data_IF_954227620954
#
_entry.id   IF_954227620954
#
_cell.length_a   1.000
_cell.length_b   1.000
_cell.length_c   1.000
_cell.angle_alpha   90.00
_cell.angle_beta   90.00
_cell.angle_gamma   90.00
#
_symmetry.space_group_name_H-M   'P 1'
#
loop_
_entity.id
_entity.type
_entity.pdbx_description
1 polymer ?
#
# COMPACT_ATOMS: atom_id res chain seq x y z
N UNK A 1 17.50 -23.41 -11.76
CA UNK A 1 17.26 -22.14 -12.22
C UNK A 1 16.00 -21.49 -12.38
N UNK A 2 15.96 -20.10 -11.55
CA UNK A 2 15.00 -19.46 -11.27
C UNK A 2 14.18 -19.14 -12.70
N UNK A 3 13.13 -19.43 -13.05
CA UNK A 3 12.63 -19.17 -14.00
C UNK A 3 12.25 -17.77 -14.19
N UNK A 4 12.81 -16.62 -15.62
CA UNK A 4 12.79 -15.23 -15.21
C UNK A 4 11.12 -15.27 -16.17
N UNK A 5 10.35 -15.18 -15.20
CA UNK A 5 8.77 -14.70 -15.49
C UNK A 5 8.71 -13.63 -16.38
N UNK A 6 7.97 -13.37 -17.87
CA UNK A 6 8.10 -12.55 -18.56
C UNK A 6 7.55 -11.60 -17.83
N UNK A 7 7.55 -9.90 -18.23
CA UNK A 7 6.84 -9.10 -17.60
C UNK A 7 5.42 -9.36 -18.01
N UNK A 8 4.36 -9.45 -17.82
CA UNK A 8 2.73 -8.93 -17.57
C UNK A 8 2.33 -7.60 -18.29
N UNK A 9 1.73 -7.50 -19.64
CA UNK A 9 1.64 -5.82 -20.21
C UNK A 9 0.53 -5.54 -19.22
N UNK A 10 -0.01 -5.92 -18.84
CA UNK A 10 -1.23 -5.76 -17.27
C UNK A 10 -0.66 -4.84 -16.46
N UNK A 11 0.45 -5.60 -16.02
CA UNK A 11 1.55 -4.99 -15.25
C UNK A 11 2.03 -3.56 -15.29
N UNK A 12 2.66 -3.62 -16.83
CA UNK A 12 3.25 -2.53 -17.17
C UNK A 12 2.10 -1.53 -17.28
N UNK A 13 1.38 -1.25 -17.64
CA UNK A 13 0.12 -0.31 -17.84
C UNK A 13 -0.17 0.21 -16.35
N UNK A 14 -1.06 -0.50 -15.69
CA UNK A 14 -0.95 -0.09 -14.15
C UNK A 14 0.64 0.21 -13.69
N UNK A 15 1.32 0.05 -13.90
CA UNK A 15 2.88 0.79 -13.48
C UNK A 15 2.91 2.26 -13.86
N UNK A 16 2.40 2.38 -15.44
CA UNK A 16 2.39 3.73 -15.87
C UNK A 16 1.29 4.38 -15.61
N UNK A 17 0.52 4.10 -14.82
CA UNK A 17 -0.44 4.87 -14.08
C UNK A 17 0.01 5.34 -12.90
N UNK A 18 0.02 4.31 -12.20
CA UNK A 18 0.60 4.37 -10.86
C UNK A 18 1.99 5.47 -10.91
N UNK A 19 2.75 5.36 -11.66
CA UNK A 19 3.72 6.42 -12.01
C UNK A 19 3.23 7.84 -12.11
N UNK A 20 2.54 8.12 -13.26
CA UNK A 20 1.28 9.08 -13.10
C UNK A 20 0.57 9.72 -12.35
N UNK A 21 -0.12 9.11 -11.47
CA UNK A 21 -0.59 9.40 -10.24
C UNK A 21 0.08 10.01 -9.24
N UNK A 22 1.55 9.46 -9.17
CA UNK A 22 2.16 9.47 -8.00
C UNK A 22 2.95 11.07 -8.59
N UNK A 23 3.41 11.33 -9.51
CA UNK A 23 4.14 12.48 -10.17
C UNK A 23 2.67 13.40 -10.51
N UNK A 24 1.48 13.36 -10.30
CA UNK A 24 0.48 14.42 -10.23
C UNK A 24 0.53 14.71 -8.71
N UNK A 25 0.78 13.59 -7.63
CA UNK A 25 0.58 14.16 -6.07
C UNK A 25 1.34 15.04 -5.73
N UNK A 26 2.45 14.54 -5.94
CA UNK A 26 3.75 15.03 -5.81
C UNK A 26 3.71 16.42 -6.03
N UNK A 27 4.39 16.44 -7.50
CA UNK A 27 4.22 17.86 -8.38
C UNK A 27 3.08 19.18 -8.10
N UNK A 28 2.21 18.63 -7.97
CA UNK A 28 0.80 19.62 -8.13
C UNK A 28 0.64 20.20 -6.53
N UNK A 29 0.94 18.89 -5.67
CA UNK A 29 0.03 19.18 -4.32
C UNK A 29 1.39 19.45 -3.37
N UNK A 30 2.27 18.78 -3.63
CA UNK A 30 3.78 18.50 -2.16
C UNK A 30 4.69 19.78 -3.08
N UNK A 31 5.26 19.47 -4.20
CA UNK A 31 6.12 20.51 -4.57
C UNK A 31 5.85 22.15 -4.40
N UNK A 32 4.90 22.77 -4.87
CA UNK A 32 4.65 23.82 -4.74
C UNK A 32 4.85 24.66 -3.53
N UNK A 33 4.55 23.90 -2.45
CA UNK A 33 4.09 24.34 -0.87
C UNK A 33 5.81 23.62 0.07
N UNK A 34 6.76 23.14 -0.64
CA UNK A 34 7.92 22.82 0.03
C UNK A 34 7.55 21.33 0.66
N UNK A 35 6.09 20.85 0.91
CA UNK A 35 6.19 19.63 1.84
C UNK A 35 7.29 18.40 1.20
N UNK A 36 7.45 17.55 2.02
CA UNK A 36 8.12 16.36 1.53
C UNK A 36 7.62 15.32 1.07
N UNK A 37 8.20 14.20 0.41
CA UNK A 37 7.26 12.92 0.48
C UNK A 37 8.28 11.75 1.23
N UNK A 38 7.99 10.81 0.85
CA UNK A 38 8.74 9.66 1.95
C UNK A 38 10.10 9.17 1.13
N UNK A 39 10.84 8.76 1.62
CA UNK A 39 12.07 7.76 0.86
C UNK A 39 13.11 9.08 0.49
N UNK A 40 13.06 8.06 -0.90
CA UNK A 40 14.14 8.97 -1.85
C UNK A 40 13.53 10.33 -2.57
N UNK A 41 12.29 10.13 -2.95
CA UNK A 41 11.51 11.37 -3.25
C UNK A 41 11.38 12.65 -2.93
N UNK A 42 11.41 12.13 -0.96
CA UNK A 42 11.47 13.03 -0.14
C UNK A 42 12.97 13.58 0.08
N UNK A 43 13.97 12.81 -0.22
CA UNK A 43 15.15 13.18 -0.16
C UNK A 43 15.52 13.93 -1.51
N UNK A 44 15.12 13.79 -2.95
CA UNK A 44 15.40 14.43 -3.83
C UNK A 44 14.78 15.80 -3.82
N UNK A 45 13.50 16.06 -3.23
CA UNK A 45 12.32 17.04 -2.73
C UNK A 45 13.58 17.97 -1.92
N UNK A 46 14.18 17.52 -1.20
CA UNK A 46 14.94 18.57 -0.11
C UNK A 46 16.39 19.07 -0.89
N UNK A 47 16.85 18.33 -1.60
CA UNK A 47 18.22 18.08 -2.41
C UNK A 47 17.59 19.37 -3.36
N UNK A 48 16.82 19.36 -4.36
CA UNK A 48 16.28 20.49 -5.04
C UNK A 48 16.30 21.59 -4.78
N UNK A 49 15.95 21.52 -3.63
CA UNK A 49 15.43 22.86 -2.64
C UNK A 49 16.93 23.96 -2.35
N UNK A 50 18.10 22.97 -2.11
CA UNK A 50 19.18 23.78 -1.26
C UNK A 50 20.28 23.75 -2.20
N UNK A 51 19.82 22.82 -3.83
CA UNK A 51 20.40 23.01 -4.98
C UNK A 51 20.49 24.45 -6.21
N UNK A 52 21.24 24.62 -6.72
CA UNK A 52 21.01 25.00 -8.15
C UNK A 52 19.92 24.81 -9.42
N UNK A 53 18.91 25.88 -9.48
CA UNK A 53 17.87 25.21 -10.18
C UNK A 53 17.89 24.49 -11.85
N UNK A 54 19.46 24.56 -12.11
CA UNK A 54 19.36 23.63 -12.78
C UNK A 54 19.68 21.76 -12.60
N UNK A 55 19.41 21.43 -10.98
CA UNK A 55 19.49 20.04 -10.78
C UNK A 55 17.86 19.62 -10.53
N UNK A 56 16.75 19.61 -11.41
CA UNK A 56 15.72 19.09 -11.58
C UNK A 56 15.44 17.83 -10.26
N UNK A 57 14.14 17.80 -9.80
CA UNK A 57 13.78 16.84 -8.70
C UNK A 57 13.91 15.44 -9.31
N UNK A 58 13.33 15.14 -11.26
CA UNK A 58 13.59 14.66 -11.48
C UNK A 58 14.60 13.91 -11.98
N UNK A 59 15.82 14.46 -12.00
CA UNK A 59 17.29 14.10 -11.92
C UNK A 59 17.31 13.15 -11.09
N UNK A 60 17.41 13.92 -9.41
CA UNK A 60 17.58 13.49 -8.39
C UNK A 60 16.67 12.14 -8.11
N UNK A 61 15.63 12.10 -8.41
CA UNK A 61 15.14 10.78 -8.92
C UNK A 61 15.45 9.93 -9.46
N UNK A 62 16.23 10.16 -10.41
CA UNK A 62 16.94 8.94 -11.01
C UNK A 62 18.07 8.61 -10.97
N UNK A 63 19.06 9.71 -10.07
CA UNK A 63 20.22 9.46 -9.44
C UNK A 63 20.39 8.67 -8.34
N UNK A 64 19.71 9.10 -7.60
CA UNK A 64 19.56 8.49 -6.08
C UNK A 64 19.20 6.96 -5.80
N UNK A 65 17.95 7.11 -6.72
CA UNK A 65 17.49 5.18 -7.25
C UNK A 65 18.14 4.05 -7.86
N UNK A 66 19.07 4.68 -9.00
CA UNK A 66 20.08 3.70 -9.16
C UNK A 66 20.71 3.05 -8.64
N UNK A 67 21.19 3.73 -7.47
CA UNK A 67 22.53 2.42 -6.57
C UNK A 67 21.49 1.64 -5.85
N UNK A 68 20.42 1.78 -5.51
CA UNK A 68 19.68 1.05 -4.67
C UNK A 68 18.82 0.14 -5.34
N UNK A 69 18.28 0.18 -6.98
CA UNK A 69 17.93 -0.54 -7.66
C UNK A 69 19.44 -2.00 -8.08
N UNK A 70 20.41 -1.23 -8.12
CA UNK A 70 20.92 -2.10 -8.44
C UNK A 70 21.54 -3.17 -7.24
N UNK A 71 21.54 -2.66 -6.14
CA UNK A 71 21.46 -3.58 -4.84
C UNK A 71 19.86 -4.48 -4.92
N UNK A 72 18.43 -3.99 -5.07
CA UNK A 72 17.66 -4.74 -4.97
C UNK A 72 17.74 -5.78 -6.52
N UNK A 73 18.30 -5.80 -7.38
CA UNK A 73 18.35 -6.88 -8.68
C UNK A 73 19.42 -7.51 -8.04
N UNK A 74 20.14 -7.90 -7.33
CA UNK A 74 20.70 -9.03 -7.21
C UNK A 74 20.24 -9.40 -5.27
N UNK A 75 19.44 -9.01 -5.09
CA UNK A 75 18.00 -9.91 -3.99
C UNK A 75 17.11 -10.08 -4.43
N UNK A 76 15.98 -9.27 -4.77
CA UNK A 76 14.83 -9.16 -4.80
C UNK A 76 14.38 -9.78 -6.18
N UNK A 77 15.39 -9.99 -7.24
CA UNK A 77 15.68 -10.45 -8.64
C UNK A 77 15.07 -9.59 -9.94
N UNK A 78 15.47 -10.20 -11.07
CA UNK A 78 15.12 -9.17 -12.11
C UNK A 78 13.64 -8.88 -12.65
N UNK A 79 12.87 -9.20 -12.47
CA UNK A 79 11.23 -8.79 -13.09
C UNK A 79 10.82 -7.89 -11.72
N UNK A 80 11.28 -7.98 -10.78
CA UNK A 80 11.01 -6.66 -9.16
C UNK A 80 11.59 -5.71 -9.34
N UNK A 81 12.96 -5.85 -10.38
CA UNK A 81 13.96 -4.23 -10.32
C UNK A 81 13.69 -4.16 -11.83
N UNK A 82 12.91 -4.64 -12.76
CA UNK A 82 12.63 -4.33 -14.29
C UNK A 82 11.31 -3.11 -13.27
N UNK A 83 10.41 -3.62 -13.00
CA UNK A 83 9.06 -3.23 -12.58
C UNK A 83 9.36 -1.72 -11.94
N UNK A 84 10.53 -1.60 -10.81
CA UNK A 84 10.63 -0.64 -9.97
C UNK A 84 11.51 0.67 -10.92
N UNK A 85 12.09 -0.18 -11.67
CA UNK A 85 13.03 0.68 -12.49
C UNK A 85 12.13 1.75 -13.04
N UNK A 86 11.46 0.67 -14.44
CA UNK A 86 10.00 1.20 -14.91
C UNK A 86 9.11 2.41 -14.22
N UNK A 87 8.63 2.33 -13.28
CA UNK A 87 7.99 2.74 -12.66
C UNK A 87 8.51 4.28 -12.34
N UNK A 88 9.94 4.16 -11.27
CA UNK A 88 9.93 5.27 -10.99
C UNK A 88 10.83 6.13 -12.43
N UNK A 89 11.11 5.40 -13.33
CA UNK A 89 11.16 5.97 -14.64
C UNK A 89 10.09 6.81 -15.52
N UNK A 90 8.96 6.08 -15.39
CA UNK A 90 7.82 6.69 -15.66
C UNK A 90 7.39 8.38 -15.05
N UNK A 91 7.41 7.83 -13.61
CA UNK A 91 7.06 8.98 -12.47
C UNK A 91 8.49 10.13 -12.57
N UNK A 92 9.09 10.02 -12.91
CA UNK A 92 10.69 11.00 -13.59
C UNK A 92 10.36 11.97 -14.33
N UNK A 93 9.78 10.86 -15.27
CA UNK A 93 9.37 11.49 -16.57
C UNK A 93 8.22 12.60 -16.67
N UNK A 94 6.86 12.30 -16.11
CA UNK A 94 5.81 12.55 -15.93
C UNK A 94 5.86 14.14 -14.70
N UNK A 95 6.84 13.61 -14.05
CA UNK A 95 7.06 15.25 -12.75
C UNK A 95 8.17 15.92 -13.94
N UNK A 96 9.15 15.57 -14.71
CA UNK A 96 9.46 16.99 -15.82
C UNK A 96 8.35 17.56 -16.71
N UNK A 97 7.33 16.82 -17.32
CA UNK A 97 6.64 16.97 -18.00
C UNK A 97 5.45 17.72 -17.25
N UNK A 98 5.03 17.50 -16.39
CA UNK A 98 4.41 18.45 -15.63
C UNK A 98 4.79 19.74 -15.71
N UNK A 99 6.25 19.59 -15.03
CA UNK A 99 6.75 21.13 -14.48
C UNK A 99 7.60 22.03 -15.64
N UNK A 100 7.88 21.38 -16.63
CA UNK A 100 8.37 22.22 -18.28
C UNK A 100 7.87 22.00 -19.36
N UNK A 101 6.68 21.25 -19.67
CA UNK A 101 6.28 21.16 -20.56
C UNK A 101 4.78 21.43 -20.65
N UNK A 102 4.11 21.48 -19.74
CA UNK A 102 2.48 21.51 -19.63
C UNK A 102 2.12 22.83 -18.84
N UNK A 103 1.55 24.05 -19.65
CA UNK A 103 1.40 25.24 -19.11
C UNK A 103 0.58 25.29 -17.94
N UNK A 104 0.66 24.10 -16.93
CA UNK A 104 0.06 24.18 -15.51
C UNK A 104 1.07 25.60 -14.56
N UNK A 105 0.32 26.33 -14.53
CA UNK A 105 0.99 27.01 -13.39
C UNK A 105 0.42 26.31 -12.16
N UNK A 106 2.13 25.84 -11.32
CA UNK A 106 2.21 25.05 -10.61
C UNK A 106 1.37 25.90 -9.21
N UNK A 107 1.54 26.85 -8.93
CA UNK A 107 1.20 27.89 -7.80
C UNK A 107 -0.52 28.30 -7.86
N UNK A 108 -1.21 28.21 -8.94
CA UNK A 108 -3.17 28.12 -9.59
C UNK A 108 -3.39 26.83 -9.79
N UNK A 109 -2.31 25.94 -10.72
CA UNK A 109 -3.58 24.57 -10.63
C UNK A 109 -4.01 24.01 -9.27
N UNK A 110 -3.22 24.15 -8.08
CA UNK A 110 -3.87 23.47 -6.88
C UNK A 110 -4.40 24.61 -6.37
N UNK A 111 -5.67 24.93 -6.65
CA UNK A 111 -7.07 25.71 -5.97
C UNK A 111 -6.70 25.71 -4.13
N UNK A 112 -6.36 24.62 -3.63
CA UNK A 112 -5.80 24.20 -2.69
C UNK A 112 -4.33 24.98 -1.93
N UNK A 113 -3.30 24.50 -2.99
CA UNK A 113 -2.58 25.35 -2.40
C UNK A 113 -1.80 27.01 -2.10
N UNK A 114 -3.19 27.70 -2.17
CA UNK A 114 -2.88 29.11 -2.15
C UNK A 114 -2.86 29.54 -0.77
N UNK A 115 -2.54 28.49 0.33
CA UNK A 115 -1.66 28.67 1.82
C UNK A 115 -2.19 27.45 2.82
N UNK A 116 -3.08 26.68 1.92
CA UNK A 116 -3.59 25.27 3.46
C UNK A 116 -2.56 24.22 3.13
N UNK A 117 -1.46 24.46 4.37
CA UNK A 117 -0.35 23.19 4.27
C UNK A 117 -0.90 21.74 4.06
N UNK A 118 -2.19 21.91 5.31
CA UNK A 118 -2.70 20.65 5.57
C UNK A 118 -3.71 20.19 4.57
N UNK A 119 -4.00 20.79 3.77
CA UNK A 119 -5.14 19.98 2.45
C UNK A 119 -3.95 19.74 1.68
N UNK A 120 -2.92 19.87 1.06
CA UNK A 120 -1.87 20.08 0.46
C UNK A 120 -1.77 18.74 0.75
N UNK A 121 -1.05 18.55 2.07
CA UNK A 121 -0.20 17.31 3.32
C UNK A 121 -1.42 15.98 2.80
N UNK A 122 -2.33 16.16 2.72
CA UNK A 122 -3.16 15.28 2.93
C UNK A 122 -3.73 15.14 1.36
N UNK A 123 -3.93 15.84 0.71
CA UNK A 123 -4.52 15.06 -0.83
C UNK A 123 -3.12 15.17 -1.47
N UNK A 124 -1.79 15.42 -1.11
CA UNK A 124 -0.82 15.36 -1.94
C UNK A 124 -0.48 13.91 -1.29
N UNK A 125 -0.43 13.36 0.04
CA UNK A 125 -0.60 12.24 0.68
C UNK A 125 -1.22 10.76 -0.29
N UNK A 126 -2.17 11.19 -0.17
CA UNK A 126 -3.70 10.62 -0.75
C UNK A 126 -3.44 9.99 -1.97
N UNK A 127 -2.79 11.04 -2.69
CA UNK A 127 -2.90 10.92 -4.45
C UNK A 127 -1.06 10.23 -4.22
N UNK A 128 -0.01 10.83 -3.94
CA UNK A 128 0.65 10.00 -4.04
C UNK A 128 0.45 8.59 -3.16
N UNK A 129 0.37 7.96 -2.26
CA UNK A 129 -0.62 6.89 -1.93
C UNK A 129 -1.18 5.90 -2.34
N UNK A 130 -1.86 6.40 -3.34
CA UNK A 130 -2.40 5.49 -4.69
C UNK A 130 -1.51 4.93 -5.71
N UNK A 131 -0.38 6.33 -6.05
CA UNK A 131 0.22 5.80 -7.20
C UNK A 131 0.93 4.28 -6.54
N UNK A 132 1.62 4.85 -5.08
CA UNK A 132 2.93 4.01 -4.59
C UNK A 132 1.86 2.37 -4.10
N UNK A 133 0.99 2.48 -3.99
CA UNK A 133 0.28 1.42 -3.43
C UNK A 133 -0.26 0.40 -4.58
N UNK A 134 -0.77 0.70 -5.90
CA UNK A 134 -0.60 0.76 -7.28
C UNK A 134 0.42 -0.12 -7.54
N UNK A 135 1.78 0.68 -7.71
CA UNK A 135 3.62 0.40 -7.99
C UNK A 135 3.50 -1.28 -7.23
N UNK A 136 3.15 -1.43 -5.55
CA UNK A 136 3.42 -2.19 -4.79
C UNK A 136 2.64 -3.33 -5.11
N UNK A 137 1.45 -3.17 -5.42
CA UNK A 137 0.35 -4.53 -6.10
C UNK A 137 0.88 -4.90 -7.26
N UNK A 138 1.13 -4.33 -8.04
CA UNK A 138 1.54 -4.38 -9.81
C UNK A 138 2.72 -5.18 -9.36
N UNK A 139 3.44 -5.59 -8.18
CA UNK A 139 5.12 -5.90 -8.47
C UNK A 139 6.22 -5.40 -8.59
N UNK A 140 6.19 -3.58 -8.84
CA UNK A 140 6.89 -2.75 -8.49
C UNK A 140 7.19 -1.94 -7.03
N UNK A 141 7.69 -1.00 -7.40
CA UNK A 141 7.81 -0.26 -6.56
C UNK A 141 8.40 1.53 -6.87
N UNK A 142 7.62 2.27 -6.02
CA UNK A 142 7.82 3.40 -6.61
C UNK A 142 9.40 4.03 -6.12
N UNK A 143 10.24 3.76 -5.00
CA UNK A 143 11.06 4.12 -4.43
C UNK A 143 12.10 3.20 -3.63
N UNK A 144 13.29 3.77 -4.25
CA UNK A 144 14.83 2.62 -4.02
C UNK A 144 14.58 2.47 -2.28
N UNK A 145 13.91 3.15 -1.47
CA UNK A 145 13.72 3.10 -0.02
C UNK A 145 12.92 1.70 0.09
N UNK A 146 11.70 1.95 -0.63
CA UNK A 146 10.96 0.45 -0.21
C UNK A 146 12.04 -1.31 -0.52
N UNK A 147 12.83 -0.82 -1.95
CA UNK A 147 13.40 -1.68 -2.24
C UNK A 147 14.45 -2.42 -0.99
N UNK A 148 15.01 -1.16 -0.63
CA UNK A 148 15.89 -1.42 0.55
C UNK A 148 15.26 -2.10 1.65
N UNK A 149 14.30 -1.44 2.03
CA UNK A 149 13.49 -1.89 3.49
C UNK A 149 12.68 -3.43 3.20
N UNK A 150 12.80 -4.21 2.17
CA UNK A 150 12.29 -5.42 1.76
C UNK A 150 13.86 -6.18 2.22
N UNK A 151 14.86 -5.62 1.83
CA UNK A 151 16.00 -6.26 2.08
C UNK A 151 16.42 -6.31 3.90
N UNK A 152 16.77 -5.23 4.44
CA UNK A 152 17.18 -4.83 5.65
C UNK A 152 16.26 -5.21 6.56
N UNK A 153 14.69 -5.04 6.18
CA UNK A 153 13.75 -5.02 7.42
C UNK A 153 14.10 -6.32 7.78
N UNK A 154 14.17 -7.81 6.67
CA UNK A 154 14.21 -8.95 7.54
C UNK A 154 15.75 -9.18 8.20
N UNK A 155 16.33 -8.33 8.07
CA UNK A 155 17.93 -8.66 8.79
C UNK A 155 17.95 -8.16 10.00
N UNK A 156 17.25 -6.97 10.33
CA UNK A 156 17.03 -6.15 11.26
C UNK A 156 16.21 -6.97 12.17
N UNK A 157 15.26 -7.55 11.47
CA UNK A 157 13.89 -8.15 12.24
C UNK A 157 12.69 -7.51 12.51
N UNK A 158 12.94 -6.05 11.94
CA UNK A 158 11.87 -5.27 11.86
C UNK A 158 10.46 -5.16 10.49
N UNK A 159 9.62 -4.19 10.75
CA UNK A 159 8.77 -4.48 9.60
C UNK A 159 9.45 -3.52 8.43
N UNK A 160 9.08 -3.77 7.29
CA UNK A 160 8.88 -3.29 5.75
C UNK A 160 9.13 -1.54 6.23
N UNK A 161 7.73 -1.27 6.65
CA UNK A 161 6.97 -0.10 7.27
C UNK A 161 7.48 0.55 8.55
N UNK A 162 8.14 -0.17 9.62
CA UNK A 162 9.14 0.49 10.51
C UNK A 162 10.43 0.35 10.44
N UNK A 163 11.09 0.70 9.08
CA UNK A 163 12.37 0.81 8.56
C UNK A 163 12.37 2.11 7.48
N UNK A 164 11.06 1.84 6.99
CA UNK A 164 10.70 2.50 6.00
C UNK A 164 10.50 4.49 6.77
N UNK A 165 9.31 4.34 7.72
CA UNK A 165 9.33 5.10 9.41
C UNK A 165 10.38 5.75 9.54
N UNK A 166 12.03 5.18 10.15
CA UNK A 166 12.60 5.55 10.62
C UNK A 166 13.62 6.18 9.67
N UNK A 167 13.74 5.57 8.51
CA UNK A 167 14.09 6.99 7.74
C UNK A 167 13.71 8.43 7.67
N UNK A 168 12.55 8.36 7.26
CA UNK A 168 11.81 9.37 6.81
C UNK A 168 11.57 10.28 8.21
N UNK A 169 12.11 9.68 9.63
CA UNK A 169 11.76 10.73 10.48
C UNK A 169 13.22 11.46 10.60
N UNK A 170 14.19 10.92 10.44
CA UNK A 170 15.52 11.03 10.31
C UNK A 170 15.74 11.89 8.96
N UNK A 171 15.14 11.70 7.83
CA UNK A 171 15.11 12.99 6.72
C UNK A 171 14.12 13.68 6.75
N UNK A 172 12.99 14.22 7.60
CA UNK A 172 12.16 15.18 8.42
C UNK A 172 13.02 15.64 9.64
N UNK A 173 13.73 15.32 10.28
CA UNK A 173 14.66 16.05 11.14
C UNK A 173 15.77 16.46 10.59
N UNK A 174 15.97 16.18 9.35
CA UNK A 174 17.55 16.83 8.65
C UNK A 174 16.88 17.78 7.90
N UNK A 175 15.52 17.68 7.25
CA UNK A 175 14.35 19.29 6.43
C UNK A 175 14.69 20.29 7.71
N UNK A 176 14.14 20.06 8.93
CA UNK A 176 14.06 21.07 9.57
C UNK A 176 15.36 21.63 10.43
N UNK A 177 16.33 21.03 10.08
CA UNK A 177 17.69 21.83 10.58
C UNK A 177 18.08 22.37 9.57
N UNK A 178 17.77 21.78 8.33
CA UNK A 178 18.85 22.60 7.08
C UNK A 178 17.82 23.85 6.87
N UNK A 179 16.17 23.63 6.78
CA UNK A 179 15.83 25.05 6.09
C UNK A 179 15.50 25.73 7.65
N UNK A 180 16.19 25.78 8.90
CA UNK A 180 15.18 26.11 9.82
C UNK A 180 13.97 26.03 10.21
N UNK A 181 13.29 25.14 9.98
CA UNK A 181 11.73 25.96 9.76
C UNK A 181 11.26 23.98 9.82
N UNK A 182 10.58 23.97 11.38
CA UNK A 182 9.89 22.42 11.91
C UNK A 182 8.38 22.42 11.40
N UNK A 183 7.88 23.39 10.57
CA UNK A 183 6.31 23.80 10.48
C UNK A 183 6.40 22.44 9.04
N UNK A 184 6.66 22.98 7.98
CA UNK A 184 7.37 21.42 6.98
C UNK A 184 7.57 20.20 7.19
N UNK A 185 8.15 19.77 7.71
CA UNK A 185 8.48 18.72 8.78
C UNK A 185 7.56 17.88 8.80
N UNK A 186 6.65 18.77 10.07
CA UNK A 186 5.17 18.70 10.76
C UNK A 186 3.98 17.83 9.64
N UNK A 187 4.08 18.86 8.73
CA UNK A 187 2.73 18.77 7.63
C UNK A 187 3.38 17.37 7.02
N UNK A 188 4.66 17.31 6.57
CA UNK A 188 5.06 16.08 5.93
C UNK A 188 5.17 14.59 6.51
N UNK A 189 4.70 14.18 7.72
CA UNK A 189 4.55 13.52 8.72
C UNK A 189 2.94 12.95 8.39
N UNK A 190 2.26 14.55 8.54
CA UNK A 190 0.79 14.52 7.71
C UNK A 190 0.41 13.49 6.76
N UNK A 191 1.25 14.42 5.46
CA UNK A 191 1.32 13.49 4.34
C UNK A 191 1.16 11.91 4.18
N UNK A 192 2.74 11.72 4.57
CA UNK A 192 3.27 10.33 4.82
C UNK A 192 2.20 9.31 5.56
N UNK A 193 1.68 9.65 6.64
CA UNK A 193 0.60 9.20 7.44
C UNK A 193 -0.73 8.88 6.46
N UNK A 194 -0.93 10.02 5.45
CA UNK A 194 -2.09 10.16 4.44
C UNK A 194 -1.91 8.75 3.84
N UNK A 195 -0.45 8.53 3.01
CA UNK A 195 0.06 8.06 2.29
C UNK A 195 -0.06 6.95 2.24
N UNK A 196 0.74 6.46 3.44
CA UNK A 196 0.69 4.97 4.09
C UNK A 196 -0.79 4.26 4.30
N UNK A 197 -1.86 4.87 4.61
CA UNK A 197 -2.91 4.48 5.16
C UNK A 197 -3.27 4.26 3.79
N UNK A 198 -3.30 4.97 2.58
CA UNK A 198 -4.07 5.07 1.34
C UNK A 198 -3.50 3.73 1.00
N UNK A 199 -1.45 3.51 0.91
CA UNK A 199 -0.94 2.45 0.69
C UNK A 199 -1.52 0.96 0.79
N UNK A 200 -2.01 1.01 2.50
CA UNK A 200 -2.15 -0.54 2.99
C UNK A 200 -3.59 -1.06 1.80
N UNK A 201 -4.14 0.57 2.12
CA UNK A 201 -6.37 0.05 1.69
C UNK A 201 -5.84 -0.34 -0.02
N UNK A 202 -4.71 0.10 -0.80
CA UNK A 202 -5.01 -0.38 -1.95
C UNK A 202 -3.98 -1.50 -2.36
N UNK A 203 -2.95 -2.04 -1.27
CA UNK A 203 -2.31 -3.14 -1.56
C UNK A 203 -2.78 -4.45 -1.14
N UNK A 204 -3.58 -4.09 0.47
CA UNK A 204 -4.94 -5.31 1.33
C UNK A 204 -6.04 -5.72 0.39
N UNK A 205 -6.51 -4.12 -0.38
CA UNK A 205 -7.57 -4.45 -1.09
C UNK A 205 -8.72 -4.19 -0.30
N UNK A 206 -10.07 -3.73 -1.24
CA UNK A 206 -11.07 -3.73 -0.28
C UNK A 206 -11.86 -4.95 0.02
N UNK A 207 -11.17 -6.31 -0.24
CA UNK A 207 -11.66 -7.80 -0.06
C UNK A 207 -11.14 -8.22 0.94
N UNK A 208 -10.92 -7.33 1.80
CA UNK A 208 -10.08 -8.35 3.83
C UNK A 208 -11.03 -9.33 3.56
N UNK A 209 -10.92 -10.75 3.52
CA UNK A 209 -11.44 -11.77 3.56
C UNK A 209 -11.80 -11.99 5.29
N UNK A 210 -12.61 -12.03 5.76
CA UNK A 210 -12.86 -12.81 7.31
C UNK A 210 -12.76 -14.40 7.21
N UNK A 211 -12.54 -14.82 8.00
CA UNK A 211 -12.58 -16.04 8.34
C UNK A 211 -13.60 -16.11 9.78
N UNK A 212 -14.53 -16.57 9.11
CA UNK A 212 -15.31 -16.85 10.87
C UNK A 212 -15.27 -18.42 11.23
N UNK A 213 -15.12 -18.59 12.70
CA UNK A 213 -15.22 -19.99 13.53
C UNK A 213 -16.20 -19.85 14.10
N UNK A 214 -17.00 -20.57 13.57
CA UNK A 214 -18.81 -20.75 14.31
C UNK A 214 -18.69 -21.93 14.93
N UNK A 215 -19.04 -22.12 15.98
CA UNK A 215 -18.78 -23.54 17.18
C UNK A 215 -20.59 -23.33 17.40
N UNK A 216 -21.00 -24.36 17.24
CA UNK A 216 -23.00 -24.98 17.19
C UNK A 216 -22.85 -26.41 17.63
N UNK A 217 -24.11 -26.88 17.88
CA UNK A 217 -24.33 -28.20 17.95
C UNK A 217 -25.48 -28.24 16.63
N UNK A 218 -25.66 -27.51 15.71
CA UNK A 218 -26.48 -27.07 14.52
C UNK A 218 -25.57 -27.26 13.23
N UNK A 219 -24.45 -28.14 13.20
CA UNK A 219 -23.52 -28.14 11.89
C UNK A 219 -24.23 -28.43 10.59
N UNK A 220 -25.04 -29.22 10.34
CA UNK A 220 -25.76 -29.73 8.92
C UNK A 220 -26.50 -28.22 8.06
N UNK A 221 -27.37 -27.43 9.28
CA UNK A 221 -28.49 -26.71 8.81
C UNK A 221 -27.67 -25.53 8.39
N UNK A 222 -26.68 -25.12 9.36
CA UNK A 222 -25.83 -23.94 8.95
C UNK A 222 -24.91 -23.84 7.53
N UNK A 223 -24.39 -25.65 8.20
CA UNK A 223 -23.66 -25.17 6.46
C UNK A 223 -24.65 -25.72 5.38
N UNK A 224 -25.17 -25.96 5.48
CA UNK A 224 -26.25 -26.11 3.71
C UNK A 224 -26.86 -24.58 3.87
N UNK A 225 -27.92 -23.62 4.72
CA UNK A 225 -27.79 -22.72 4.83
C UNK A 225 -27.13 -21.50 4.27
N UNK A 226 -25.49 -21.37 4.75
CA UNK A 226 -24.16 -20.78 4.16
C UNK A 226 -23.76 -21.31 2.86
N UNK A 227 -23.69 -22.51 2.85
CA UNK A 227 -23.26 -22.52 1.41
C UNK A 227 -24.08 -22.61 -0.07
N UNK A 228 -25.51 -22.73 0.58
CA UNK A 228 -26.42 -21.74 -0.58
C UNK A 228 -26.45 -20.50 -0.93
N UNK A 229 -26.80 -19.75 0.01
CA UNK A 229 -26.50 -18.50 0.05
C UNK A 229 -25.45 -17.52 -0.29
N UNK A 230 -24.26 -18.34 -0.34
CA UNK A 230 -22.88 -17.41 -0.12
C UNK A 230 -21.80 -18.62 -1.65
N UNK A 231 -22.29 -19.62 -2.14
CA UNK A 231 -21.47 -20.41 -2.70
C UNK A 231 -20.01 -20.54 -2.33
N UNK A 232 -19.58 -20.71 -1.39
CA UNK A 232 -18.36 -20.87 -0.88
C UNK A 232 -18.71 -22.11 0.15
N UNK A 233 -17.25 -22.61 0.23
CA UNK A 233 -17.08 -24.52 1.14
C UNK A 233 -16.88 -23.68 2.13
N UNK A 234 -17.12 -25.02 2.81
CA UNK A 234 -16.84 -24.57 4.44
C UNK A 234 -16.73 -26.03 5.24
N UNK A 235 -15.28 -26.35 6.03
CA UNK A 235 -14.97 -27.22 6.55
C UNK A 235 -15.28 -27.44 7.92
N UNK A 236 -15.78 -28.21 7.82
CA UNK A 236 -16.24 -28.80 9.39
C UNK A 236 -15.55 -29.61 10.11
N UNK A 237 -15.05 -29.06 11.64
CA UNK A 237 -14.39 -30.22 12.55
C UNK A 237 -15.15 -30.63 13.59
N UNK A 238 -15.26 -32.05 14.29
CA UNK A 238 -16.32 -32.27 15.48
C UNK A 238 -15.19 -31.62 16.66
N UNK A 239 -15.72 -31.20 17.55
CA UNK A 239 -15.36 -30.29 19.01
C UNK A 239 -16.21 -31.28 20.15
N UNK A 240 -16.00 -31.19 21.12
CA UNK A 240 -16.35 -31.18 22.33
C UNK A 240 -16.68 -30.27 23.20
N UNK A 241 -17.62 -29.69 23.67
CA UNK A 241 -17.50 -28.74 24.51
C UNK A 241 -16.79 -28.93 26.12
N UNK A 242 -15.85 -28.23 26.65
CA UNK A 242 -14.95 -28.41 27.45
C UNK A 242 -15.56 -28.52 29.22
N UNK A 243 -16.74 -27.52 28.76
CA UNK A 243 -17.70 -27.56 30.21
C UNK A 243 -18.84 -28.36 30.32
N UNK A 244 -19.28 -27.78 29.13
CA UNK A 244 -20.93 -28.80 28.07
C UNK A 244 -20.81 -30.48 28.68
N UNK A 245 -19.80 -30.70 28.07
CA UNK A 245 -19.06 -31.68 27.97
C UNK A 245 -20.23 -32.78 26.37
N UNK A 246 -20.89 -31.88 26.13
CA UNK A 246 -21.66 -32.44 24.59
C UNK A 246 -20.91 -32.11 23.28
N UNK A 247 -21.26 -32.81 22.41
CA UNK A 247 -20.88 -33.05 20.98
C UNK A 247 -21.20 -31.32 20.30
N UNK A 248 -19.88 -30.92 19.61
CA UNK A 248 -20.22 -29.20 18.44
C UNK A 248 -19.31 -29.61 17.87
N UNK A 249 -19.66 -28.65 17.26
CA UNK A 249 -18.95 -28.77 15.63
C UNK A 249 -18.38 -27.48 15.20
N UNK A 250 -16.75 -27.30 15.17
CA UNK A 250 -16.34 -25.80 14.16
C UNK A 250 -16.40 -26.21 13.14
N UNK A 251 -16.89 -24.70 12.71
CA UNK A 251 -17.41 -24.11 11.06
C UNK A 251 -15.97 -23.77 10.93
N UNK A 252 -15.21 -23.53 9.86
CA UNK A 252 -14.13 -22.30 9.28
C UNK A 252 -15.04 -21.97 7.63
N UNK A 253 -15.56 -20.77 8.03
CA UNK A 253 -16.17 -20.08 6.86
C UNK A 253 -15.01 -19.09 6.61
N UNK A 254 -14.91 -18.88 5.17
CA UNK A 254 -14.61 -17.59 4.63
C UNK A 254 -15.40 -16.96 4.02
N UNK A 255 -15.51 -15.42 4.14
CA UNK A 255 -16.36 -14.43 3.61
C UNK A 255 -15.65 -13.26 3.49
N UNK A 256 -16.07 -12.32 2.56
CA UNK A 256 -16.13 -11.20 2.83
C UNK A 256 -16.31 -9.94 3.40
N UNK A 257 -15.89 -9.19 3.82
CA UNK A 257 -16.07 -8.15 5.18
C UNK A 257 -17.63 -7.49 4.73
N UNK A 258 -18.18 -7.55 3.49
CA UNK A 258 -19.79 -7.43 3.62
C UNK A 258 -20.63 -8.23 4.04
N UNK A 259 -20.27 -9.59 3.77
CA UNK A 259 -21.23 -10.52 4.08
C UNK A 259 -21.38 -11.19 5.43
N UNK A 260 -19.99 -10.23 6.51
CA UNK A 260 -20.09 -10.80 7.60
C UNK A 260 -22.00 -10.70 8.57
N UNK A 261 -22.21 -10.10 8.49
CA UNK A 261 -23.28 -9.78 9.04
C UNK A 261 -24.28 -10.56 8.34
N UNK A 262 -24.77 -10.74 7.04
CA UNK A 262 -25.74 -11.46 6.48
C UNK A 262 -25.54 -12.89 7.32
N UNK A 263 -24.26 -13.67 7.46
CA UNK A 263 -23.72 -14.53 7.83
C UNK A 263 -24.01 -14.79 9.19
N UNK A 264 -23.73 -13.50 10.00
CA UNK A 264 -24.39 -13.56 11.47
C UNK A 264 -26.08 -13.93 11.73
N UNK A 265 -26.39 -13.06 11.02
CA UNK A 265 -28.19 -13.34 11.15
C UNK A 265 -28.54 -14.39 10.48
N UNK A 266 -28.06 -15.65 9.56
CA UNK A 266 -28.53 -17.04 9.29
C UNK A 266 -27.72 -17.76 10.41
N UNK A 267 -26.62 -17.71 10.96
CA UNK A 267 -26.27 -18.40 11.94
C UNK A 267 -27.44 -18.14 13.36
N UNK A 268 -27.42 -17.22 13.37
CA UNK A 268 -28.67 -16.55 14.72
C UNK A 268 -29.79 -17.36 14.37
N UNK A 269 -30.22 -17.11 13.58
CA UNK A 269 -31.21 -17.61 12.67
C UNK A 269 -31.87 -18.96 13.11
N UNK A 270 -30.63 -19.92 13.02
CA UNK A 270 -30.43 -21.52 12.82
C UNK A 270 -30.01 -21.73 14.37
N UNK A 271 -29.00 -21.44 15.16
CA UNK A 271 -28.90 -21.62 16.55
C UNK A 271 -28.40 -20.11 16.93
N UNK A 272 -29.27 -19.69 18.12
CA UNK A 272 -28.96 -18.53 18.88
C UNK A 272 -27.88 -18.60 20.05
N UNK A 273 -27.44 -19.68 20.52
CA UNK A 273 -26.54 -20.22 20.89
C UNK A 273 -25.35 -20.32 19.82
N UNK A 274 -25.22 -20.15 18.97
CA UNK A 274 -24.20 -20.38 18.25
C UNK A 274 -23.13 -19.83 18.51
N UNK A 275 -21.55 -19.60 18.84
CA UNK A 275 -20.28 -18.88 19.25
C UNK A 275 -19.48 -18.35 17.98
N UNK A 276 -19.76 -17.27 17.53
CA UNK A 276 -18.69 -16.93 16.12
C UNK A 276 -17.78 -16.14 16.64
N UNK A 277 -15.94 -16.88 16.33
CA UNK A 277 -15.34 -15.49 16.02
C UNK A 277 -14.84 -15.57 14.88
N UNK A 278 -14.64 -14.32 14.49
CA UNK A 278 -14.08 -13.05 13.10
C UNK A 278 -12.89 -12.93 13.39
N UNK A 279 -12.15 -13.57 12.91
CA UNK A 279 -10.38 -13.00 12.28
C UNK A 279 -10.09 -12.86 11.37
N UNK A 280 -9.23 -11.69 10.85
CA UNK A 280 -8.69 -11.20 9.51
C UNK A 280 -7.95 -12.74 8.93
N UNK A 281 -8.13 -12.50 8.03
CA UNK A 281 -7.45 -13.54 6.92
C UNK A 281 -6.40 -13.05 6.18
N UNK A 282 -5.01 -12.73 6.33
CA UNK A 282 -3.93 -12.26 5.58
C UNK A 282 -4.03 -12.59 3.92
N UNK A 283 -4.29 -13.36 3.89
CA UNK A 283 -3.98 -14.01 2.43
C UNK A 283 -4.96 -15.63 2.19
N UNK A 284 -5.65 -15.90 0.99
CA UNK A 284 -6.07 -17.12 0.76
C UNK A 284 -5.86 -17.13 -0.75
N UNK A 285 -5.37 -18.11 -0.72
CA UNK A 285 -4.78 -19.63 -2.08
C UNK A 285 -6.00 -20.43 -2.29
N UNK A 286 -6.69 -20.20 -3.40
CA UNK A 286 -7.57 -21.29 -3.90
C UNK A 286 -7.09 -21.64 -4.93
N UNK A 287 -6.62 -22.32 -5.31
CA UNK A 287 -6.88 -23.39 -6.64
C UNK A 287 -8.13 -23.46 -7.96
N UNK A 288 -8.94 -23.23 -6.92
CA UNK A 288 -10.42 -23.04 -7.91
C UNK A 288 -10.98 -21.91 -8.45
N UNK A 289 -9.95 -20.52 -8.18
CA UNK A 289 -10.23 -19.10 -8.82
C UNK A 289 -10.14 -18.94 -10.17
N UNK A 290 -10.25 -20.14 -11.10
CA UNK A 290 -10.31 -20.04 -12.44
C UNK A 290 -11.55 -20.62 -13.66
N UNK A 291 -12.67 -19.95 -12.61
CA UNK A 291 -14.19 -20.01 -13.32
C UNK A 291 -14.23 -19.11 -13.51
#
# INVERSE_FOLDING_TARGET
MRQTKKPRMVNLLMLTVAGMINAFGITLFMTPVKLYDSGISGTSMLLEQITPSCLSLSLFLLILNIPLFLVGLKKQGGLFTFYAIYTVGIYSLFAWLITNIFPIDVSIASPLAGKDLLLCALFGGVISGIGSGLAIRYGGAMDGIEVMAVIFAKRAGVTVGTFVMVYNIILYVICGCVLESWVLPLYSIVAYSAALKTVDFIVEGIDRAKCAVIVTEWPHEICKALTETFGSGITRVSAKGGYSNRDKAMLYFVVNRYQVIRMKDIVHDIDPAAFIIISEVADIFSSNNDE
#
